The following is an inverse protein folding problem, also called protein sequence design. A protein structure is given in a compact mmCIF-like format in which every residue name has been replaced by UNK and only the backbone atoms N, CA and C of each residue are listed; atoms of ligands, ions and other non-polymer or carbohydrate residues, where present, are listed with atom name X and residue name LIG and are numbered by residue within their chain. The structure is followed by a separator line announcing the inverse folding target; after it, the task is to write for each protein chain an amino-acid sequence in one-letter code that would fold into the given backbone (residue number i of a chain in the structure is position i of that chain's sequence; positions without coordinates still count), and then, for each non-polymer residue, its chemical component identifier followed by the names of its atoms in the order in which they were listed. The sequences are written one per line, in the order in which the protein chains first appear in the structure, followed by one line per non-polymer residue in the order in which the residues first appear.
data_IF_079241073585
#
_entry.id   IF_079241073585
#
_cell.length_a   1.000
_cell.length_b   1.000
_cell.length_c   1.000
_cell.angle_alpha   90.00
_cell.angle_beta   90.00
_cell.angle_gamma   90.00
#
_symmetry.space_group_name_H-M   'P 1'
#
loop_
_entity.id
_entity.type
_entity.pdbx_description
1 polymer ?
#
# COMPACT_ATOMS: atom_id res chain seq x y z
N UNK A 1 8.98 1.07 24.67
CA UNK A 1 7.46 1.13 24.02
C UNK A 1 7.34 -0.13 23.48
N UNK A 2 7.92 0.33 21.97
CA UNK A 2 7.37 -0.73 21.01
C UNK A 2 8.44 -1.84 20.74
N UNK A 3 9.34 -1.55 21.04
CA UNK A 3 10.40 -2.91 21.62
C UNK A 3 10.37 -3.77 22.16
N UNK A 4 9.87 -3.35 23.61
CA UNK A 4 9.72 -3.87 24.88
C UNK A 4 8.39 -4.78 24.68
N UNK A 5 7.53 -3.90 23.97
CA UNK A 5 5.74 -4.85 23.52
C UNK A 5 6.15 -5.86 22.51
N UNK A 6 7.38 -5.85 21.58
CA UNK A 6 7.58 -6.58 20.47
C UNK A 6 8.30 -7.92 21.03
N UNK A 7 9.19 -7.35 22.12
CA UNK A 7 9.83 -8.52 22.89
C UNK A 7 8.60 -9.10 23.79
N UNK A 8 7.51 -8.85 24.48
CA UNK A 8 6.67 -9.86 25.03
C UNK A 8 6.05 -10.32 24.18
N UNK A 9 5.72 -9.97 22.50
CA UNK A 9 5.14 -11.19 22.06
C UNK A 9 5.70 -11.82 21.22
N UNK A 10 6.88 -11.86 21.29
CA UNK A 10 8.07 -12.92 20.66
C UNK A 10 8.24 -14.09 21.87
N UNK A 11 8.16 -13.93 22.97
CA UNK A 11 8.06 -14.98 24.30
C UNK A 11 7.57 -16.04 23.84
N UNK A 12 6.83 -16.45 23.48
CA UNK A 12 6.52 -17.40 22.59
C UNK A 12 6.90 -17.73 21.58
N UNK A 13 7.88 -17.60 20.81
CA UNK A 13 8.07 -17.44 19.54
C UNK A 13 9.60 -17.26 19.41
N UNK A 14 10.76 -17.55 19.83
CA UNK A 14 11.97 -16.69 20.01
C UNK A 14 12.90 -17.14 19.18
N UNK A 15 12.49 -17.99 17.84
CA UNK A 15 13.13 -17.70 16.44
C UNK A 15 12.45 -17.05 15.09
N UNK A 16 10.86 -16.36 15.88
CA UNK A 16 10.85 -15.25 14.36
C UNK A 16 10.79 -13.61 14.69
N UNK A 17 11.81 -13.54 13.24
CA UNK A 17 11.43 -11.83 13.72
C UNK A 17 10.38 -10.97 13.29
N UNK A 18 9.28 -10.63 14.20
CA UNK A 18 8.17 -10.18 13.95
C UNK A 18 9.02 -8.97 12.95
N UNK A 19 7.74 -8.46 11.83
CA UNK A 19 8.01 -7.25 10.79
C UNK A 19 7.50 -6.27 11.40
N UNK A 20 7.80 -5.17 11.09
CA UNK A 20 6.89 -3.88 11.20
C UNK A 20 6.52 -3.34 10.14
N UNK A 21 5.04 -2.93 9.90
CA UNK A 21 4.55 -2.00 9.05
C UNK A 21 4.16 -0.61 9.70
N UNK A 22 4.62 0.17 9.30
CA UNK A 22 4.58 1.65 9.32
C UNK A 22 3.27 2.15 8.68
N UNK A 23 2.27 2.16 9.58
CA UNK A 23 0.67 2.75 9.05
C UNK A 23 1.44 4.84 8.97
N UNK A 24 1.13 5.07 7.58
CA UNK A 24 1.41 6.64 7.22
C UNK A 24 0.09 7.24 7.17
N UNK A 25 -0.26 7.93 7.82
CA UNK A 25 -1.75 8.65 8.25
C UNK A 25 -1.44 9.94 8.57
N UNK A 26 -0.55 10.87 8.47
CA UNK A 26 -0.34 12.23 8.99
C UNK A 26 0.79 13.04 8.27
N UNK A 27 0.76 14.14 8.42
CA UNK A 27 1.73 15.03 7.46
C UNK A 27 2.94 14.70 8.11
N UNK A 28 2.70 14.86 9.79
CA UNK A 28 3.96 14.53 10.14
C UNK A 28 4.94 13.04 9.53
N UNK A 29 4.18 11.83 9.81
CA UNK A 29 4.39 10.43 9.85
C UNK A 29 5.43 10.70 7.80
N UNK A 30 4.77 11.36 7.26
CA UNK A 30 5.43 11.74 5.91
C UNK A 30 6.52 12.33 5.75
N UNK A 31 6.65 13.68 6.54
CA UNK A 31 7.60 14.55 6.35
C UNK A 31 9.00 13.12 7.21
N UNK A 32 8.42 12.60 8.29
CA UNK A 32 9.79 11.83 9.24
C UNK A 32 9.72 10.63 8.61
N UNK A 33 9.24 10.05 7.32
CA UNK A 33 9.36 9.15 6.89
C UNK A 33 10.53 8.33 6.69
N UNK A 34 11.54 9.66 5.88
CA UNK A 34 13.08 8.44 5.43
C UNK A 34 13.69 8.47 6.66
N UNK A 35 13.34 9.08 8.45
CA UNK A 35 14.25 8.96 9.45
C UNK A 35 13.57 7.62 10.28
N UNK A 36 12.35 7.25 9.98
CA UNK A 36 11.61 6.33 10.39
C UNK A 36 12.19 5.20 9.78
N UNK A 37 12.23 5.26 8.19
CA UNK A 37 12.44 3.81 7.33
C UNK A 37 14.15 3.13 7.76
N UNK A 38 15.22 4.63 8.13
CA UNK A 38 16.78 4.30 8.64
C UNK A 38 16.36 3.40 9.81
N UNK A 39 15.77 4.31 10.75
CA UNK A 39 15.85 3.79 12.01
C UNK A 39 14.88 2.35 12.24
N UNK A 40 14.12 1.67 11.28
CA UNK A 40 13.35 0.91 11.58
C UNK A 40 13.78 -0.95 10.81
N UNK A 41 14.24 -0.56 9.34
CA UNK A 41 14.64 -0.80 8.64
C UNK A 41 16.38 -1.77 8.90
N UNK A 42 16.96 -0.92 9.82
CA UNK A 42 18.36 -1.68 10.58
C UNK A 42 18.07 -2.44 11.90
N UNK A 43 16.95 -2.15 12.02
CA UNK A 43 16.32 -3.29 13.59
C UNK A 43 15.80 -4.69 12.92
N UNK A 44 14.86 -4.49 12.13
CA UNK A 44 14.21 -5.69 11.37
C UNK A 44 13.66 -5.71 10.18
N UNK A 45 12.73 -6.17 9.99
CA UNK A 45 11.97 -6.74 8.42
C UNK A 45 10.95 -5.57 8.43
N UNK A 46 10.94 -4.32 7.70
CA UNK A 46 10.48 -2.87 7.54
C UNK A 46 9.61 -2.89 6.49
N UNK A 47 8.08 -2.57 6.20
CA UNK A 47 7.30 -2.26 5.33
C UNK A 47 6.17 -0.98 5.81
N UNK A 48 5.85 -0.36 4.74
CA UNK A 48 5.54 1.31 4.71
C UNK A 48 3.58 0.73 4.42
N UNK A 49 2.27 1.27 4.99
CA UNK A 49 1.39 1.50 4.56
C UNK A 49 0.88 3.00 4.23
N UNK A 50 0.20 3.22 2.90
CA UNK A 50 -0.06 4.15 3.05
C UNK A 50 -1.72 4.14 2.97
N UNK A 51 -2.02 5.12 4.08
CA UNK A 51 -3.16 4.58 5.13
C UNK A 51 -3.89 6.31 4.18
N UNK A 52 -4.44 5.51 3.05
CA UNK A 52 -4.90 6.98 2.20
C UNK A 52 -5.94 7.65 2.48
N UNK A 53 -7.02 6.85 3.24
CA UNK A 53 -8.25 7.12 3.64
C UNK A 53 -7.91 8.57 5.09
N UNK A 54 -7.33 8.17 6.04
CA UNK A 54 -6.14 8.66 7.19
C UNK A 54 -5.86 9.99 6.61
N UNK A 55 -4.95 9.49 5.72
CA UNK A 55 -3.93 10.49 5.15
C UNK A 55 -4.91 12.10 4.40
N UNK A 56 -5.74 11.26 3.86
CA UNK A 56 -6.31 12.50 3.06
C UNK A 56 -7.36 13.54 4.10
N UNK A 57 -7.46 13.30 5.42
CA UNK A 57 -7.88 13.82 6.03
C UNK A 57 -7.50 14.67 6.52
N UNK A 58 -5.95 14.16 6.73
CA UNK A 58 -5.21 14.72 7.33
C UNK A 58 -4.30 16.69 6.45
N UNK A 59 -3.83 15.72 4.92
CA UNK A 59 -3.55 16.80 4.15
C UNK A 59 -3.90 17.23 3.25
N UNK A 60 -5.98 16.82 3.37
CA UNK A 60 -6.71 17.52 2.15
C UNK A 60 -6.68 16.39 0.68
N UNK A 61 -7.65 16.26 -0.22
CA UNK A 61 -8.07 15.13 -0.82
C UNK A 61 -6.73 15.69 -2.43
N UNK A 62 -6.80 16.88 -2.64
CA UNK A 62 -6.27 17.57 -3.27
C UNK A 62 -4.62 16.95 -3.17
N UNK A 63 -4.23 17.35 -2.27
CA UNK A 63 -2.43 16.42 -1.76
C UNK A 63 -2.39 15.01 -2.26
N UNK A 64 -3.47 14.54 -1.89
CA UNK A 64 -3.52 12.66 -1.71
C UNK A 64 -2.82 12.10 -3.11
N UNK A 65 -2.97 12.83 -4.05
CA UNK A 65 -2.27 11.55 -5.26
C UNK A 65 -0.62 12.24 -5.16
N UNK A 66 -0.32 13.69 -4.85
CA UNK A 66 0.99 13.88 -5.12
C UNK A 66 1.62 12.99 -3.68
N UNK A 67 1.04 13.00 -2.29
CA UNK A 67 2.12 12.76 -1.29
C UNK A 67 1.91 11.06 -1.53
N UNK A 68 1.44 10.33 -1.99
CA UNK A 68 1.43 8.82 -2.08
C UNK A 68 2.53 8.53 -3.39
N UNK A 69 2.52 10.12 -4.48
CA UNK A 69 3.80 9.40 -5.43
C UNK A 69 4.86 9.63 -4.54
N UNK A 70 4.85 10.51 -3.68
CA UNK A 70 6.45 10.69 -2.83
C UNK A 70 6.61 9.56 -1.76
N UNK A 71 5.71 9.23 -1.18
CA UNK A 71 5.61 7.88 -0.36
C UNK A 71 7.12 6.70 -1.33
N UNK A 72 5.74 6.44 -2.42
CA UNK A 72 6.41 5.58 -3.29
C UNK A 72 7.48 5.53 -3.53
N UNK A 73 8.25 6.49 -3.96
CA UNK A 73 9.61 7.08 -4.31
C UNK A 73 10.53 6.84 -3.33
N UNK A 74 10.08 7.03 -1.89
CA UNK A 74 11.29 7.29 -0.88
C UNK A 74 10.93 5.57 -0.32
N UNK A 75 10.12 4.81 -0.94
CA UNK A 75 10.48 3.21 -0.12
C UNK A 75 10.61 2.80 -0.97
N UNK A 76 10.60 2.88 -2.58
CA UNK A 76 11.56 2.64 -4.11
C UNK A 76 13.02 2.29 -3.84
N UNK A 77 13.13 3.85 -3.33
CA UNK A 77 14.77 4.00 -3.47
C UNK A 77 15.48 3.36 -1.64
N UNK A 78 14.50 2.91 -1.33
CA UNK A 78 15.24 2.77 0.54
C UNK A 78 15.20 0.81 0.01
N UNK A 79 14.46 0.83 -1.02
CA UNK A 79 14.04 -0.92 -1.15
C UNK A 79 12.90 -1.34 0.23
N UNK A 80 12.18 -0.62 0.81
CA UNK A 80 11.26 -0.72 1.56
C UNK A 80 10.23 -0.97 0.85
N UNK A 81 8.93 -2.67 1.12
CA UNK A 81 7.86 -2.54 0.45
C UNK A 81 6.70 -2.05 0.95
N UNK A 82 5.79 -1.44 -0.02
CA UNK A 82 4.26 -0.41 0.30
C UNK A 82 3.05 -1.43 0.14
N UNK A 83 2.57 -0.99 0.97
CA UNK A 83 1.38 -1.38 1.09
C UNK A 83 0.14 -0.39 0.64
N UNK A 84 -0.63 -0.37 -0.43
CA UNK A 84 -1.37 0.37 -0.89
C UNK A 84 -2.62 0.32 -0.22
N UNK A 85 -3.20 1.12 1.09
CA UNK A 85 -4.81 0.37 1.41
C UNK A 85 -5.54 1.89 1.79
N UNK A 86 -6.43 1.23 1.77
CA UNK A 86 -8.06 2.24 2.17
C UNK A 86 -8.48 2.58 1.02
N UNK A 87 -9.75 2.72 1.13
CA UNK A 87 -10.97 3.33 -0.41
C UNK A 87 -10.28 2.46 -1.97
N UNK A 88 -9.57 1.19 -1.74
CA UNK A 88 -9.47 0.59 -2.58
C UNK A 88 -10.67 -0.22 -3.31
N UNK A 89 -11.43 -0.11 -4.57
CA UNK A 89 -12.55 -0.72 -4.33
C UNK A 89 -13.87 -0.57 -3.27
N UNK A 90 -13.97 0.10 -3.11
CA UNK A 90 -14.46 0.26 -1.39
C UNK A 90 -15.92 0.16 -1.91
N UNK A 91 -16.77 0.94 -2.74
CA UNK A 91 -17.86 0.55 -3.11
C UNK A 91 -18.24 -0.69 -3.94
N UNK A 92 -17.07 -1.75 -4.31
CA UNK A 92 -17.54 -3.20 -4.64
C UNK A 92 -17.36 -3.76 -3.25
N UNK A 93 -17.05 -3.52 -2.68
CA UNK A 93 -16.71 -4.28 -1.21
C UNK A 93 -17.98 -3.94 -0.58
N UNK A 94 -18.56 -3.11 -0.35
CA UNK A 94 -19.34 -2.57 0.11
C UNK A 94 -21.26 -2.78 -0.37
N UNK A 95 -21.02 -2.45 -1.83
CA UNK A 95 -22.04 -2.36 -2.73
C UNK A 95 -22.16 -3.18 -3.68
N UNK A 96 -20.94 -4.14 -4.38
CA UNK A 96 -20.90 -5.24 -5.11
C UNK A 96 -20.56 -4.82 -6.30
N UNK A 97 -20.53 -3.43 -6.54
CA UNK A 97 -20.43 -2.63 -7.77
C UNK A 97 -19.55 -1.17 -7.60
N UNK A 98 -18.44 -1.65 -8.52
CA UNK A 98 -17.25 -0.62 -8.58
C UNK A 98 -17.36 0.45 -9.44
N UNK A 99 -16.81 1.58 -8.82
CA UNK A 99 -16.93 2.98 -9.89
C UNK A 99 -15.85 2.78 -10.49
N UNK A 100 -15.63 3.49 -11.88
CA UNK A 100 -14.92 3.51 -12.90
C UNK A 100 -13.54 4.76 -12.04
N UNK A 101 -13.48 5.57 -10.75
CA UNK A 101 -12.55 5.83 -10.17
C UNK A 101 -11.71 4.81 -9.74
N UNK A 102 -12.62 4.11 -8.81
CA UNK A 102 -11.81 2.60 -8.56
C UNK A 102 -11.12 1.49 -9.13
N UNK A 103 -11.67 1.20 -10.45
CA UNK A 103 -10.71 0.39 -11.10
C UNK A 103 -9.48 1.22 -11.46
N UNK A 104 -9.58 2.46 -12.01
CA UNK A 104 -8.21 3.20 -12.19
C UNK A 104 -7.63 3.18 -11.22
N UNK A 105 -8.03 3.34 -9.53
CA UNK A 105 -7.28 3.51 -8.37
C UNK A 105 -6.79 2.07 -8.39
N UNK A 106 -7.48 1.03 -8.55
CA UNK A 106 -7.12 -0.20 -8.35
C UNK A 106 -5.49 -0.75 -9.14
N UNK A 107 -6.00 0.06 -10.20
CA UNK A 107 -4.87 -0.03 -11.86
C UNK A 107 -3.36 0.62 -11.16
N UNK A 108 -3.52 1.76 -10.55
CA UNK A 108 -2.20 2.52 -10.03
C UNK A 108 -1.86 1.71 -8.83
N UNK A 109 -2.38 0.80 -7.96
CA UNK A 109 -1.98 0.22 -7.02
C UNK A 109 -0.75 -0.73 -7.12
N UNK A 110 -1.36 -0.94 -9.10
CA UNK A 110 0.41 -2.33 -9.08
C UNK A 110 1.55 -1.43 -9.15
N UNK A 111 1.84 -0.51 -8.37
CA UNK A 111 3.09 0.62 -8.02
C UNK A 111 3.43 -0.12 -7.03
N UNK A 112 2.95 -0.77 -5.45
CA UNK A 112 3.16 -1.10 -4.91
C UNK A 112 3.36 -2.57 -4.55
N UNK A 113 4.15 -3.28 -4.05
CA UNK A 113 4.00 -4.47 -3.43
C UNK A 113 2.94 -5.28 -2.80
N UNK A 114 1.86 -4.79 -2.49
CA UNK A 114 1.06 -5.01 -2.36
C UNK A 114 -0.56 -4.00 -1.59
N UNK A 115 -1.84 -4.64 -2.18
CA UNK A 115 -3.04 -4.35 -2.08
C UNK A 115 -3.66 -4.50 -0.84
N UNK A 116 -4.14 -3.74 0.14
CA UNK A 116 -5.28 -3.98 0.98
C UNK A 116 -6.63 -3.87 0.80
N UNK A 117 -7.64 -4.40 1.05
CA UNK A 117 -8.92 -4.22 0.62
C UNK A 117 -9.57 -4.39 1.84
N UNK A 118 -10.32 -3.09 2.11
CA UNK A 118 -11.53 -3.42 3.44
C UNK A 118 -12.22 -4.00 3.77
N UNK A 119 -12.88 -4.70 4.74
CA UNK A 119 -13.97 -5.69 4.83
C UNK A 119 -15.38 -4.77 4.46
N UNK A 120 -16.22 -6.13 3.87
CA UNK A 120 -16.96 -5.79 3.61
C UNK A 120 -17.89 -7.40 3.00
N UNK A 121 -19.16 -7.48 2.25
CA UNK A 121 -20.03 -8.33 2.06
C UNK A 121 -19.57 -9.21 0.53
N UNK A 122 -18.76 -8.09 -0.02
CA UNK A 122 -18.54 -8.56 -1.52
C UNK A 122 -17.10 -8.17 -1.41
N UNK A 123 -16.03 -9.21 -0.70
CA UNK A 123 -14.76 -9.01 -0.93
C UNK A 123 -14.29 -10.18 -1.57
N UNK A 124 -14.57 -11.32 -1.65
CA UNK A 124 -14.49 -12.52 -2.77
C UNK A 124 -14.59 -12.14 -4.17
N UNK A 125 -15.50 -11.28 -4.50
CA UNK A 125 -15.90 -10.84 -6.08
C UNK A 125 -14.27 -9.47 -5.94
N UNK A 126 -14.26 -8.89 -5.00
CA UNK A 126 -13.49 -7.59 -4.94
C UNK A 126 -11.73 -8.20 -5.24
N UNK A 127 -11.48 -9.41 -4.71
CA UNK A 127 -10.48 -9.80 -4.60
C UNK A 127 -10.30 -10.06 -6.53
N UNK A 128 -11.20 -11.37 -6.85
CA UNK A 128 -11.29 -11.53 -8.27
C UNK A 128 -11.25 -10.32 -9.58
N UNK A 129 -11.72 -8.75 -9.26
CA UNK A 129 -11.45 -7.89 -9.80
C UNK A 129 -10.25 -7.23 -9.56
N UNK A 130 -9.89 -7.34 -8.19
CA UNK A 130 -8.53 -6.92 -7.90
C UNK A 130 -7.43 -7.18 -8.47
N UNK A 131 -7.65 -9.08 -8.69
CA UNK A 131 -6.38 -9.63 -9.53
C UNK A 131 -6.43 -9.93 -11.13
N UNK A 132 -7.56 -9.50 -11.77
CA UNK A 132 -7.53 -9.37 -12.96
C UNK A 132 -6.97 -8.00 -13.51
N UNK A 133 -7.50 -6.75 -13.02
CA UNK A 133 -6.77 -6.10 -13.26
C UNK A 133 -5.36 -5.50 -12.72
N UNK A 134 -4.84 -6.29 -11.90
CA UNK A 134 -2.86 -6.22 -11.64
C UNK A 134 -2.68 -6.86 -12.60
N UNK A 135 -2.85 -8.01 -12.50
CA UNK A 135 -2.26 -9.02 -13.64
C UNK A 135 -2.26 -8.47 -14.96
N UNK A 136 -3.57 -7.84 -15.58
CA UNK A 136 -3.65 -7.07 -16.77
C UNK A 136 -2.21 -6.16 -16.53
N UNK A 137 -2.45 -4.99 -16.00
CA UNK A 137 -1.19 -4.13 -15.02
C UNK A 137 -0.13 -4.56 -15.26
N UNK A 138 0.53 -5.48 -15.02
CA UNK A 138 1.79 -5.92 -14.73
C UNK A 138 2.88 -6.05 -15.44
N UNK A 139 1.84 -6.31 -16.72
CA UNK A 139 2.72 -6.46 -18.06
C UNK A 139 2.89 -4.82 -18.71
N UNK A 140 2.53 -3.95 -18.06
CA UNK A 140 1.71 -2.74 -18.32
C UNK A 140 3.46 -1.43 -17.61
N UNK A 141 3.27 -1.94 -16.53
CA UNK A 141 3.64 -0.98 -15.31
C UNK A 141 4.57 -2.26 -14.45
N UNK A 142 5.81 -1.82 -14.35
CA UNK A 142 6.26 -2.22 -13.24
C UNK A 142 6.84 -1.60 -12.11
N UNK A 143 6.36 -1.45 -10.95
CA UNK A 143 6.82 -0.19 -10.00
C UNK A 143 6.25 0.93 -10.52
N UNK A 144 7.51 2.22 -11.28
CA UNK A 144 7.26 3.61 -11.58
C UNK A 144 7.90 3.78 -13.04
N UNK A 145 8.55 1.97 -13.65
CA UNK A 145 8.50 2.04 -14.93
C UNK A 145 7.43 1.46 -16.13
N UNK A 146 7.27 1.87 -17.40
CA UNK A 146 6.57 1.47 -17.71
C UNK A 146 7.09 0.90 -18.58
N UNK A 147 6.48 -0.60 -19.16
CA UNK A 147 6.97 -1.49 -20.00
C UNK A 147 7.11 -1.66 -21.38
N UNK A 148 6.32 -0.52 -21.71
CA UNK A 148 5.96 -0.62 -23.29
C UNK A 148 5.61 -1.69 -24.10
N UNK A 149 4.79 -2.96 -23.37
CA UNK A 149 4.77 -3.97 -23.82
C UNK A 149 4.13 -4.12 -25.32
N UNK A 150 3.96 -4.91 -26.28
CA UNK A 150 3.74 -5.18 -27.69
C UNK A 150 1.86 -5.54 -27.77
N UNK A 151 1.66 -4.57 -28.38
CA UNK A 151 -0.31 -4.26 -28.02
C UNK A 151 -0.79 -5.89 -28.60
N UNK A 152 -1.68 -6.29 -27.41
CA UNK A 152 -2.33 -7.23 -27.47
C UNK A 152 -4.14 -6.91 -27.60
N UNK A 153 -4.10 -6.07 -27.62
CA UNK A 153 -5.69 -5.26 -27.45
C UNK A 153 -6.67 -5.80 -28.16
N UNK A 154 -6.37 -6.31 -28.68
CA UNK A 154 -7.68 -7.76 -29.77
C UNK A 154 -7.00 -8.31 -30.45
#
# INVERSE_FOLDING_TARGET
MLQQELQVRLLNHPSRQIAIVAKIETPEAVRNLPELIVRAAGKQPFGVMIARGDLAVEIGYQRLAEMQEEILWLCEAAHVPVIWATQVLENLVSKGIPSRAEITDAAMAERAECVMLNKGPFIPLAVTILDDVLTRMQAHQLKKTPQLRALHSW
#
